data_IF_254229046195
#
_entry.id   IF_254229046195
#
_cell.length_a   1.000
_cell.length_b   1.000
_cell.length_c   1.000
_cell.angle_alpha   90.00
_cell.angle_beta   90.00
_cell.angle_gamma   90.00
#
_symmetry.space_group_name_H-M   'P 1'
#
loop_
_entity.id
_entity.type
_entity.pdbx_description
1 polymer ?
#
# COMPACT_ATOMS: atom_id res chain seq x y z
N UNK A 1 5.20 -4.50 -7.79
CA UNK A 1 4.54 -3.27 -8.13
C UNK A 1 4.82 -2.36 -9.96
N UNK A 2 3.38 -2.23 -10.40
CA UNK A 2 3.52 -2.12 -11.66
C UNK A 2 3.23 -0.51 -12.13
N UNK A 3 3.83 -0.32 -12.60
CA UNK A 3 3.13 1.57 -13.13
C UNK A 3 3.14 1.52 -14.93
N UNK A 4 1.77 2.58 -15.08
CA UNK A 4 1.13 2.74 -16.09
C UNK A 4 0.83 3.95 -15.96
N UNK A 5 1.70 5.08 -17.27
CA UNK A 5 1.23 6.78 -16.87
C UNK A 5 1.68 7.73 -15.47
N UNK A 6 0.25 8.05 -14.65
CA UNK A 6 -0.33 8.08 -13.78
C UNK A 6 -0.44 7.27 -12.83
N UNK A 7 -0.77 5.96 -13.15
CA UNK A 7 -1.13 4.91 -12.12
C UNK A 7 -0.10 4.04 -11.52
N UNK A 8 -0.59 3.51 -10.01
CA UNK A 8 0.88 2.48 -10.01
C UNK A 8 -0.33 1.79 -9.02
N UNK A 9 0.06 0.36 -9.46
CA UNK A 9 -0.09 -1.11 -8.22
C UNK A 9 0.65 -1.83 -7.92
N UNK A 10 0.67 -1.33 -6.21
CA UNK A 10 1.31 -2.24 -5.18
C UNK A 10 0.78 -3.43 -5.21
N UNK A 11 1.27 -4.81 -5.06
CA UNK A 11 1.44 -6.02 -4.45
C UNK A 11 2.04 -6.45 -3.86
N UNK A 12 1.60 -8.00 -3.02
CA UNK A 12 1.89 -8.76 -2.13
C UNK A 12 2.96 -7.77 -1.19
N UNK A 13 2.45 -6.28 -0.89
CA UNK A 13 3.08 -6.01 0.68
C UNK A 13 3.31 -7.19 1.67
N UNK A 14 4.06 -7.33 1.97
CA UNK A 14 4.89 -8.40 3.58
C UNK A 14 5.58 -7.86 4.11
N UNK A 15 5.08 -7.48 5.58
CA UNK A 15 6.32 -6.81 6.21
C UNK A 15 6.59 -8.58 7.25
N UNK A 16 8.29 -8.92 7.62
CA UNK A 16 8.18 -9.94 8.53
C UNK A 16 7.93 -9.68 9.67
N UNK A 17 6.71 -10.46 10.33
CA UNK A 17 6.63 -10.49 11.91
C UNK A 17 7.33 -9.29 12.66
N UNK A 18 8.87 -9.72 12.92
CA UNK A 18 9.75 -9.58 14.06
C UNK A 18 9.84 -7.57 13.59
N UNK A 19 9.68 -7.41 12.28
CA UNK A 19 9.62 -5.59 12.06
C UNK A 19 8.42 -5.11 12.32
N UNK A 20 7.19 -5.81 12.28
CA UNK A 20 6.12 -5.18 12.52
C UNK A 20 5.83 -3.78 13.40
N UNK A 21 5.29 -2.98 13.49
CA UNK A 21 4.76 -2.16 14.10
C UNK A 21 6.17 -1.21 14.33
N UNK A 22 7.20 -1.32 13.67
CA UNK A 22 8.57 -0.69 13.76
C UNK A 22 8.67 0.29 12.44
N UNK A 23 7.37 0.72 11.69
CA UNK A 23 7.67 1.63 10.47
C UNK A 23 7.76 0.96 9.30
N UNK A 24 8.45 -0.19 9.56
CA UNK A 24 8.72 -0.75 7.96
C UNK A 24 8.01 -0.37 7.08
N UNK A 25 6.82 -1.18 7.48
CA UNK A 25 6.02 -1.17 6.08
C UNK A 25 5.27 -0.05 5.87
N UNK A 26 5.40 1.24 6.55
CA UNK A 26 5.12 2.47 6.17
C UNK A 26 6.45 2.91 5.49
N UNK A 27 7.20 2.80 5.84
CA UNK A 27 9.19 3.43 5.29
C UNK A 27 8.62 3.50 3.73
N UNK A 28 8.66 1.42 3.76
CA UNK A 28 8.58 1.15 2.19
C UNK A 28 7.13 1.77 1.57
N UNK A 29 6.15 1.99 2.15
CA UNK A 29 4.84 2.89 0.59
C UNK A 29 5.50 4.31 0.73
N UNK A 30 6.07 4.59 1.73
CA UNK A 30 6.10 6.37 1.37
C UNK A 30 7.43 6.68 0.82
N UNK A 31 8.58 5.84 0.53
CA UNK A 31 9.37 5.56 -0.65
C UNK A 31 9.46 5.24 -1.80
N UNK A 32 8.35 4.05 -1.97
CA UNK A 32 7.73 4.13 -3.11
C UNK A 32 6.95 5.49 -3.62
N UNK A 33 6.31 5.53 -3.35
CA UNK A 33 5.31 6.73 -3.15
C UNK A 33 6.32 7.90 -3.65
N UNK A 34 7.31 8.31 -3.15
CA UNK A 34 8.13 9.67 -3.06
C UNK A 34 9.02 9.45 -4.44
N UNK A 35 9.34 7.94 -4.54
CA UNK A 35 10.54 8.02 -5.59
C UNK A 35 9.67 8.09 -6.68
N UNK A 36 8.13 7.94 -7.21
CA UNK A 36 7.21 7.72 -8.14
C UNK A 36 6.51 9.04 -8.33
N UNK A 37 6.88 10.04 -8.59
CA UNK A 37 6.27 11.81 -8.31
C UNK A 37 4.96 12.20 -9.42
N UNK A 38 5.35 11.24 -10.79
CA UNK A 38 4.37 11.24 -11.44
C UNK A 38 3.26 10.96 -11.21
N UNK A 39 2.86 9.22 -10.36
CA UNK A 39 2.06 8.32 -9.60
C UNK A 39 1.02 8.84 -9.23
N UNK A 40 -0.13 9.59 -9.89
CA UNK A 40 -1.00 10.56 -9.24
C UNK A 40 -2.12 9.31 -8.19
N UNK A 41 -2.52 8.28 -8.57
CA UNK A 41 -3.51 7.23 -8.23
C UNK A 41 -2.70 5.78 -8.08
N UNK A 42 -2.58 5.35 -6.75
CA UNK A 42 -2.21 4.09 -6.36
C UNK A 42 -3.43 3.39 -6.03
N UNK A 43 -3.03 2.07 -6.51
CA UNK A 43 -3.96 1.03 -6.01
C UNK A 43 -3.34 -0.67 -5.63
N UNK A 44 -3.93 -0.82 -4.31
CA UNK A 44 -3.57 -1.79 -3.48
C UNK A 44 -4.41 -3.23 -3.85
N UNK A 45 -3.98 -4.26 -4.17
CA UNK A 45 -5.12 -5.25 -4.10
C UNK A 45 -5.12 -5.81 -2.84
N UNK A 46 -6.42 -6.51 -2.39
CA UNK A 46 -6.97 -7.01 -1.07
C UNK A 46 -6.11 -8.37 -1.74
N UNK A 47 -5.68 -9.21 -2.35
CA UNK A 47 -4.98 -10.13 -3.13
C UNK A 47 -4.03 -11.10 -2.10
N UNK A 48 -3.91 -11.94 -1.26
CA UNK A 48 -2.93 -12.67 -0.40
C UNK A 48 -2.62 -11.74 0.77
N UNK A 49 -3.70 -10.87 1.43
CA UNK A 49 -3.49 -10.03 2.62
C UNK A 49 -4.39 -10.96 3.41
N UNK A 50 -3.46 -11.40 4.71
CA UNK A 50 -3.54 -12.45 5.70
C UNK A 50 -4.75 -12.05 6.78
N UNK A 51 -4.43 -10.69 6.97
CA UNK A 51 -5.81 -9.90 8.12
C UNK A 51 -5.88 -8.46 7.21
N UNK A 52 -7.61 -8.82 6.42
CA UNK A 52 -7.83 -7.26 6.23
C UNK A 52 -8.18 -6.28 6.89
N UNK A 53 -8.25 -6.71 8.23
CA UNK A 53 -8.50 -5.72 9.01
C UNK A 53 -7.20 -5.03 9.88
N UNK A 54 -6.75 -5.53 9.53
CA UNK A 54 -4.73 -5.02 10.24
C UNK A 54 -4.46 -4.55 9.21
N UNK A 55 -4.84 -5.05 8.03
CA UNK A 55 -3.99 -4.16 6.44
C UNK A 55 -4.97 -2.73 6.51
N UNK A 56 -6.10 -3.06 6.92
CA UNK A 56 -7.14 -1.44 6.11
C UNK A 56 -6.55 -0.63 7.42
N UNK A 57 -6.89 -1.02 8.59
CA UNK A 57 -6.23 0.23 9.45
C UNK A 57 -4.74 0.78 9.12
N UNK A 58 -3.65 -0.29 8.63
CA UNK A 58 -2.68 0.65 8.66
C UNK A 58 -2.67 0.92 7.08
N UNK A 59 -3.39 0.85 5.73
CA UNK A 59 -3.61 1.22 4.61
C UNK A 59 -4.33 2.68 4.93
N UNK A 60 -5.60 3.02 5.99
CA UNK A 60 -5.98 3.92 6.43
C UNK A 60 -5.01 5.00 6.63
N UNK A 61 -4.06 4.50 7.86
CA UNK A 61 -3.06 5.56 7.96
C UNK A 61 -1.82 6.14 7.63
N UNK A 62 -2.13 5.30 5.94
CA UNK A 62 -0.98 5.87 5.17
C UNK A 62 -1.79 6.83 3.98
N UNK A 63 -2.79 7.02 4.40
CA UNK A 63 -3.78 7.54 3.56
C UNK A 63 -5.19 7.27 2.67
N UNK A 64 -4.66 5.62 2.35
CA UNK A 64 -5.39 5.19 1.58
C UNK A 64 -6.76 4.92 1.55
N UNK A 65 -8.09 4.87 0.77
CA UNK A 65 -9.15 4.72 1.36
C UNK A 65 -9.86 3.13 0.68
N UNK A 66 -10.50 2.41 1.31
CA UNK A 66 -10.74 1.04 1.22
C UNK A 66 -11.76 1.09 0.16
N UNK A 67 -12.10 -0.14 -0.14
CA UNK A 67 -13.01 -0.20 -1.73
C UNK A 67 -13.25 -1.97 -1.81
N UNK A 68 -13.68 -2.18 -2.44
CA UNK A 68 -14.78 -3.71 -2.52
C UNK A 68 -13.09 -4.69 -2.40
N UNK A 69 -12.73 -4.69 -2.96
CA UNK A 69 -11.12 -5.73 -3.53
C UNK A 69 -9.83 -5.04 -3.56
N UNK A 70 -9.78 -3.85 -2.39
CA UNK A 70 -8.56 -3.24 -2.41
C UNK A 70 -8.25 -1.95 -1.60
N UNK A 71 -7.76 -1.23 -2.47
CA UNK A 71 -7.49 0.48 -1.41
C UNK A 71 -6.65 1.06 -2.62
N UNK A 72 -7.42 2.27 -2.32
CA UNK A 72 -7.16 3.58 -3.63
C UNK A 72 -6.64 4.34 -2.34
N UNK A 73 -5.24 5.23 -3.44
CA UNK A 73 -4.86 6.52 -2.98
C UNK A 73 -4.59 7.69 -4.12
N UNK A 74 -5.26 8.30 -3.74
CA UNK A 74 -4.67 10.04 -5.05
C UNK A 74 -3.83 10.79 -4.65
#
# INVERSE_FOLDING_TARGET
MTLSGTQGALDSLRVREVTRRRGVGQYLIEEVIRDNPSVTSWWMADVGVEDRGVMAAFMQALGFTAQENGWVKQ
#
